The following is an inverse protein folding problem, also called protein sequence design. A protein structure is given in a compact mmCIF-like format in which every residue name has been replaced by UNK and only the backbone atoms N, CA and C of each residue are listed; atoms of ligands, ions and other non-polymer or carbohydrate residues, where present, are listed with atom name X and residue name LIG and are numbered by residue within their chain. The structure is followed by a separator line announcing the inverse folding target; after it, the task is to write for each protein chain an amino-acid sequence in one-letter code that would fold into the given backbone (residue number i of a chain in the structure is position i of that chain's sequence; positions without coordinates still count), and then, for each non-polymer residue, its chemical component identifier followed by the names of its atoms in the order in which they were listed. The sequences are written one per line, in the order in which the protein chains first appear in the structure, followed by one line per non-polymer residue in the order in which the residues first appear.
data_IF_936905996596
#
_entry.id   IF_936905996596
#
_cell.length_a   1.000
_cell.length_b   1.000
_cell.length_c   1.000
_cell.angle_alpha   90.00
_cell.angle_beta   90.00
_cell.angle_gamma   90.00
#
_symmetry.space_group_name_H-M   'P 1'
#
loop_
_entity.id
_entity.type
_entity.pdbx_description
1 polymer ?
#
# COMPACT_ATOMS: atom_id res chain seq x y z
N UNK A 1 -4.99 11.05 -6.97
CA UNK A 1 -4.99 10.11 -8.12
C UNK A 1 -4.94 8.60 -7.48
N UNK A 2 -5.53 7.49 -7.60
CA UNK A 2 -5.37 6.36 -6.94
C UNK A 2 -5.03 5.13 -8.43
N UNK A 3 -4.28 4.19 -8.45
CA UNK A 3 -3.62 3.22 -9.77
C UNK A 3 -4.30 1.78 -8.67
N UNK A 4 -4.88 1.20 -9.49
CA UNK A 4 -5.89 -0.13 -8.87
C UNK A 4 -4.35 -1.16 -8.74
N UNK A 5 -4.79 -2.40 -8.54
CA UNK A 5 -3.77 -3.24 -8.78
C UNK A 5 -2.92 -4.07 -9.39
N UNK A 6 -2.26 -4.62 -9.66
CA UNK A 6 -1.17 -5.12 -10.99
C UNK A 6 -1.27 -6.61 -10.70
N UNK A 7 0.28 -6.93 -11.70
CA UNK A 7 0.74 -7.88 -11.55
C UNK A 7 1.81 -8.85 -10.74
N UNK A 8 2.40 -7.64 -10.54
CA UNK A 8 4.14 -7.69 -9.82
C UNK A 8 3.67 -7.71 -8.43
N UNK A 9 4.31 -8.19 -7.56
CA UNK A 9 4.38 -8.64 -6.04
C UNK A 9 4.21 -7.35 -5.38
N UNK A 10 4.76 -6.18 -5.84
CA UNK A 10 4.45 -4.70 -5.06
C UNK A 10 3.04 -4.41 -5.70
N UNK A 11 2.79 -4.46 -6.62
CA UNK A 11 1.92 -3.49 -7.29
C UNK A 11 0.60 -4.52 -7.16
N UNK A 12 0.25 -5.07 -6.21
CA UNK A 12 -1.15 -5.87 -5.65
C UNK A 12 -1.63 -4.99 -4.77
N UNK A 13 -1.01 -4.54 -4.24
CA UNK A 13 -1.63 -3.29 -3.36
C UNK A 13 -2.43 -1.83 -3.51
N UNK A 14 -2.00 -1.90 -5.22
CA UNK A 14 -2.27 -0.72 -5.09
C UNK A 14 -0.86 0.66 -5.59
N UNK A 15 -1.71 1.98 -5.87
CA UNK A 15 -0.82 3.02 -5.58
C UNK A 15 -1.67 4.39 -5.38
N UNK A 16 -0.88 4.93 -4.58
CA UNK A 16 -1.79 7.01 -4.71
C UNK A 16 -0.71 7.92 -5.25
N UNK A 17 -0.83 8.90 -5.57
CA UNK A 17 -0.23 10.10 -6.13
C UNK A 17 -0.79 10.87 -6.14
N UNK A 18 -0.23 12.01 -5.48
CA UNK A 18 -1.07 13.34 -6.06
C UNK A 18 -0.70 14.02 -7.21
N UNK A 19 -1.76 14.91 -7.92
CA UNK A 19 -1.41 15.36 -9.24
C UNK A 19 -1.85 16.86 -8.94
N UNK A 20 -1.21 17.55 -9.41
CA UNK A 20 -1.13 19.64 -9.31
C UNK A 20 -1.97 19.36 -10.97
N UNK A 21 -2.58 20.41 -11.04
CA UNK A 21 -2.79 20.90 -12.57
C UNK A 21 -2.46 22.59 -12.12
N UNK A 22 -1.81 23.21 -13.05
CA UNK A 22 -1.96 24.55 -12.89
C UNK A 22 -2.65 24.89 -14.35
N UNK A 23 -4.07 25.87 -14.13
CA UNK A 23 -4.78 25.92 -15.17
C UNK A 23 -4.34 27.01 -16.10
N UNK A 24 -3.64 27.92 -15.54
CA UNK A 24 -2.96 28.84 -16.09
C UNK A 24 -1.51 28.44 -17.51
N UNK A 25 -1.07 27.47 -17.35
CA UNK A 25 -0.08 27.08 -18.22
C UNK A 25 -0.27 25.85 -18.57
N UNK A 26 -1.53 24.87 -18.47
CA UNK A 26 -1.58 24.07 -19.00
C UNK A 26 -1.29 22.56 -17.84
N UNK A 27 -0.28 22.84 -17.72
CA UNK A 27 0.62 21.96 -16.74
C UNK A 27 -0.30 21.49 -15.87
N UNK A 28 0.43 19.48 -15.92
CA UNK A 28 -0.33 18.82 -15.36
C UNK A 28 0.71 17.79 -14.52
N UNK A 29 0.90 17.90 -13.01
CA UNK A 29 2.60 16.86 -12.79
C UNK A 29 1.64 16.20 -12.13
N UNK A 30 2.35 14.64 -11.73
CA UNK A 30 2.03 13.64 -10.65
C UNK A 30 3.35 13.49 -10.06
N UNK A 31 2.75 14.22 -8.76
CA UNK A 31 4.30 13.39 -7.36
C UNK A 31 3.78 11.85 -7.06
N UNK A 32 4.98 11.20 -7.41
CA UNK A 32 4.59 9.80 -7.36
C UNK A 32 5.96 8.94 -6.22
N UNK A 33 5.59 8.86 -4.79
CA UNK A 33 6.14 8.48 -4.29
C UNK A 33 6.30 6.64 -4.41
N UNK A 34 7.60 6.02 -4.23
CA UNK A 34 7.25 5.16 -4.02
C UNK A 34 8.18 4.55 -5.14
N UNK A 35 9.30 5.33 -5.93
CA UNK A 35 9.81 4.74 -7.33
C UNK A 35 11.07 4.17 -6.53
N UNK A 36 11.82 3.37 -7.57
CA UNK A 36 12.66 2.82 -6.74
C UNK A 36 13.25 1.93 -8.00
N UNK A 37 14.29 2.13 -7.74
CA UNK A 37 15.57 1.49 -8.11
C UNK A 37 16.36 0.39 -8.12
N UNK A 38 16.67 -0.49 -8.72
CA UNK A 38 16.86 -1.70 -8.44
C UNK A 38 18.82 -1.65 -9.05
N UNK A 39 18.83 -0.68 -8.99
CA UNK A 39 20.80 -0.59 -9.27
C UNK A 39 21.46 0.07 -8.27
N UNK A 40 20.30 0.28 -7.06
CA UNK A 40 20.96 1.07 -5.85
C UNK A 40 22.29 0.23 -5.36
N UNK A 41 23.53 1.30 -5.31
CA UNK A 41 24.16 -0.02 -4.32
C UNK A 41 24.21 -0.59 -3.38
N UNK A 42 24.74 -1.62 -2.89
CA UNK A 42 24.02 -2.39 -2.07
C UNK A 42 23.03 -3.16 -1.78
N UNK A 43 22.41 -3.08 -2.95
CA UNK A 43 20.70 -3.63 -3.34
C UNK A 43 20.29 -4.89 -2.11
N UNK A 44 21.08 -5.71 -2.51
CA UNK A 44 20.99 -7.13 -1.66
C UNK A 44 20.80 -7.04 -0.05
N UNK A 45 22.13 -6.27 0.57
CA UNK A 45 22.21 -6.15 1.72
C UNK A 45 20.91 -5.58 2.84
N UNK A 46 21.29 -3.91 1.81
CA UNK A 46 20.02 -3.43 2.29
C UNK A 46 18.30 -3.78 2.35
N UNK A 47 18.06 -4.34 1.49
CA UNK A 47 16.89 -5.12 1.09
C UNK A 47 16.72 -6.22 2.42
N UNK A 48 17.90 -7.29 3.19
CA UNK A 48 17.70 -7.90 3.88
C UNK A 48 17.72 -7.54 5.52
N UNK A 49 17.95 -5.84 4.75
CA UNK A 49 18.16 -5.46 6.26
C UNK A 49 17.02 -4.07 6.47
N UNK A 50 16.00 -4.32 5.57
CA UNK A 50 14.89 -3.36 5.32
C UNK A 50 15.08 -2.01 5.41
N UNK A 51 16.54 -1.31 4.65
CA UNK A 51 16.95 -0.24 4.31
C UNK A 51 16.90 0.45 2.82
N UNK A 52 15.72 -0.22 2.92
CA UNK A 52 15.96 0.04 0.74
C UNK A 52 15.46 1.66 0.78
N UNK A 53 16.05 2.39 0.22
CA UNK A 53 16.09 3.56 -0.53
C UNK A 53 14.61 4.04 -1.50
N UNK A 54 13.89 4.64 -1.70
CA UNK A 54 12.53 5.08 -2.71
C UNK A 54 12.76 6.51 -2.79
N UNK A 55 12.20 7.05 -3.76
CA UNK A 55 12.32 8.36 -3.69
C UNK A 55 10.41 8.68 -4.34
N UNK A 56 10.48 10.49 -4.45
CA UNK A 56 9.42 11.07 -4.75
C UNK A 56 9.63 11.31 -6.28
N UNK A 57 9.19 11.59 -6.79
CA UNK A 57 9.55 12.07 -9.08
C UNK A 57 8.17 12.77 -9.27
N UNK A 58 8.30 13.93 -9.96
CA UNK A 58 7.08 14.26 -10.42
C UNK A 58 7.15 14.09 -12.15
N UNK A 59 6.09 13.82 -12.61
CA UNK A 59 5.81 12.86 -14.16
C UNK A 59 5.09 13.73 -14.52
N UNK A 60 5.00 13.92 -15.89
CA UNK A 60 3.82 14.44 -16.79
C UNK A 60 2.17 13.33 -16.59
N UNK A 61 1.26 13.79 -16.25
CA UNK A 61 0.30 13.11 -16.20
C UNK A 61 -0.48 12.53 -17.10
N UNK A 62 -0.02 12.46 -18.50
CA UNK A 62 -0.73 11.89 -19.50
C UNK A 62 0.76 10.84 -19.64
N UNK A 63 1.63 10.79 -19.64
CA UNK A 63 2.78 9.86 -19.25
C UNK A 63 1.92 8.93 -18.14
N UNK A 64 1.98 9.15 -17.05
CA UNK A 64 1.68 7.93 -16.30
C UNK A 64 0.33 7.00 -16.61
N UNK A 65 -0.23 8.26 -17.22
CA UNK A 65 -2.24 7.63 -17.66
C UNK A 65 -1.71 6.39 -18.56
N UNK A 66 -1.13 6.54 -19.22
CA UNK A 66 -0.79 5.80 -20.44
C UNK A 66 0.17 4.43 -19.85
N UNK A 67 1.45 4.98 -19.09
CA UNK A 67 2.32 3.58 -18.32
C UNK A 67 0.94 3.11 -17.61
N UNK A 68 0.15 3.25 -16.92
CA UNK A 68 -1.35 2.48 -16.27
C UNK A 68 -1.72 1.76 -16.99
N UNK A 69 -2.44 2.45 -18.12
CA UNK A 69 -2.79 1.45 -19.39
C UNK A 69 -2.07 0.74 -19.72
N UNK A 70 -0.87 0.83 -20.16
CA UNK A 70 -0.13 -0.40 -20.80
C UNK A 70 -0.03 -1.25 -20.23
N UNK A 71 0.21 -1.34 -19.08
CA UNK A 71 0.29 -2.47 -17.56
C UNK A 71 -0.68 -2.75 -17.17
N UNK A 72 -2.28 -2.47 -18.10
CA UNK A 72 -3.40 -3.06 -17.55
C UNK A 72 -3.94 -2.75 -15.58
N UNK A 73 -3.71 -1.38 -15.34
CA UNK A 73 -3.84 -1.29 -13.94
C UNK A 73 -5.28 0.24 -13.95
N UNK A 74 -6.17 -0.02 -13.60
CA UNK A 74 -7.28 0.69 -13.18
C UNK A 74 -6.55 2.21 -12.74
N UNK A 75 -6.90 3.34 -13.24
CA UNK A 75 -6.16 4.65 -12.75
C UNK A 75 -8.34 5.42 -12.33
N UNK A 76 -7.95 5.93 -11.38
CA UNK A 76 -9.45 6.90 -10.81
C UNK A 76 -8.58 8.14 -10.40
N UNK A 77 -9.02 9.37 -10.54
CA UNK A 77 -8.68 10.54 -10.27
C UNK A 77 -9.89 10.82 -9.38
N UNK A 78 -9.82 11.44 -7.69
CA UNK A 78 -10.28 12.77 -7.10
C UNK A 78 -10.34 14.15 -7.31
N UNK A 79 -10.89 15.27 -7.76
CA UNK A 79 -10.42 16.12 -7.21
C UNK A 79 -11.00 16.65 -6.32
N UNK A 80 -10.13 17.70 -5.56
CA UNK A 80 -9.95 17.64 -4.01
C UNK A 80 -10.84 19.59 -3.57
N UNK A 81 -11.89 19.47 -2.94
CA UNK A 81 -12.04 21.05 -2.56
C UNK A 81 -11.35 21.44 -2.11
N UNK A 82 -10.28 22.01 -1.81
CA UNK A 82 -9.40 22.65 -1.00
C UNK A 82 -9.49 24.12 -1.32
N UNK A 83 -9.05 24.91 -0.45
CA UNK A 83 -8.89 26.24 -0.63
C UNK A 83 -7.73 26.77 -1.15
N UNK A 84 -7.67 27.97 -1.71
CA UNK A 84 -6.65 28.50 -2.52
C UNK A 84 -5.56 28.39 -1.72
N UNK A 85 -5.77 28.66 -0.43
CA UNK A 85 -4.26 28.59 0.51
C UNK A 85 -3.72 27.34 0.49
N UNK A 86 -4.74 26.23 0.72
CA UNK A 86 -4.51 24.59 1.08
C UNK A 86 -4.05 24.25 -0.19
N UNK A 87 -4.17 24.37 -1.78
CA UNK A 87 -3.59 24.46 -2.78
C UNK A 87 -2.67 24.68 -2.78
N UNK A 88 -2.56 25.79 -2.16
CA UNK A 88 -0.65 26.06 -2.22
C UNK A 88 0.11 25.56 -1.66
N UNK A 89 -0.32 25.42 -0.10
CA UNK A 89 0.56 24.41 0.94
C UNK A 89 0.77 23.33 0.21
N UNK A 90 -0.10 22.27 -0.32
CA UNK A 90 -0.18 20.86 -1.05
C UNK A 90 0.73 21.04 -2.18
N UNK A 91 1.11 22.08 -3.26
CA UNK A 91 1.84 22.39 -4.03
C UNK A 91 3.71 22.73 -3.11
N UNK A 92 3.60 23.40 -2.74
CA UNK A 92 4.95 23.87 -1.93
C UNK A 92 5.31 22.72 -1.48
N UNK A 93 4.55 22.12 -0.73
CA UNK A 93 5.02 20.90 -0.06
C UNK A 93 5.58 19.83 -1.11
N UNK A 94 4.75 19.48 -1.77
CA UNK A 94 4.76 18.60 -2.84
C UNK A 94 6.37 18.81 -3.77
N UNK A 95 6.27 19.90 -4.44
CA UNK A 95 7.84 20.60 -4.90
C UNK A 95 8.99 20.44 -4.06
N UNK A 96 8.70 20.90 -3.15
CA UNK A 96 9.73 20.91 -1.83
C UNK A 96 9.95 19.35 -1.80
N UNK A 97 9.28 18.42 -1.35
CA UNK A 97 9.91 17.10 -1.04
C UNK A 97 10.28 16.63 -2.44
N UNK A 98 9.64 16.88 -3.88
CA UNK A 98 10.99 16.45 -5.28
C UNK A 98 11.90 16.82 -5.61
N UNK A 99 12.21 17.80 -4.45
CA UNK A 99 13.63 18.62 -4.84
C UNK A 99 15.02 17.11 -4.69
N UNK A 100 15.80 17.02 -5.35
CA UNK A 100 17.14 16.45 -4.67
C UNK A 100 17.30 15.57 -3.75
N UNK A 101 18.15 16.95 -2.91
CA UNK A 101 17.90 16.95 -0.89
C UNK A 101 16.99 16.56 -0.60
N UNK A 102 15.72 16.29 -0.75
CA UNK A 102 14.16 15.90 -0.03
C UNK A 102 13.91 14.99 -0.23
N UNK A 103 13.80 14.03 -1.98
CA UNK A 103 13.25 13.07 -2.61
C UNK A 103 13.15 11.65 -2.04
N UNK A 104 14.83 11.46 -1.23
CA UNK A 104 15.13 10.45 -0.28
C UNK A 104 14.81 10.07 0.23
N UNK A 105 13.82 8.84 1.07
CA UNK A 105 13.23 8.25 2.43
C UNK A 105 13.45 6.77 2.27
N UNK A 106 13.29 6.49 3.21
CA UNK A 106 13.06 4.95 3.94
C UNK A 106 12.10 4.57 3.86
N UNK A 107 11.91 3.83 2.93
CA UNK A 107 10.59 3.14 2.88
C UNK A 107 10.09 1.86 3.53
N UNK A 108 8.99 1.81 4.36
CA UNK A 108 8.48 1.47 5.03
C UNK A 108 6.78 0.68 4.47
N UNK A 109 6.48 -0.35 4.25
CA UNK A 109 5.60 -1.01 3.86
C UNK A 109 3.82 -0.58 4.19
N UNK A 110 4.25 -0.39 5.82
CA UNK A 110 2.96 -0.23 6.73
C UNK A 110 2.71 1.48 6.61
N UNK A 111 3.97 1.98 7.15
CA UNK A 111 4.08 3.12 7.72
C UNK A 111 4.45 4.41 6.94
N UNK A 112 5.42 3.99 5.94
CA UNK A 112 6.07 4.90 5.06
C UNK A 112 6.14 4.43 3.70
N UNK A 113 4.85 4.48 2.83
CA UNK A 113 4.89 3.97 1.54
C UNK A 113 3.89 4.84 1.19
N UNK A 114 3.39 4.62 -0.65
CA UNK A 114 3.32 5.79 -1.36
C UNK A 114 1.53 6.28 -0.81
N UNK A 115 0.84 5.97 -0.23
CA UNK A 115 -0.23 6.18 0.47
C UNK A 115 0.21 6.79 1.20
N UNK A 116 0.77 6.34 2.32
CA UNK A 116 1.23 7.14 3.51
C UNK A 116 1.18 8.73 3.44
N UNK A 117 2.16 8.42 2.16
CA UNK A 117 2.98 9.83 2.21
C UNK A 117 2.16 10.79 1.40
N UNK A 118 1.31 10.35 0.70
CA UNK A 118 0.15 10.74 -0.47
C UNK A 118 -1.02 11.45 1.09
N UNK A 119 -1.22 10.52 1.99
CA UNK A 119 -2.30 11.23 3.42
C UNK A 119 -1.77 11.86 4.00
N UNK A 120 -0.33 12.00 3.96
CA UNK A 120 0.30 12.76 5.53
C UNK A 120 0.29 14.13 4.55
N UNK A 121 0.83 14.61 3.13
CA UNK A 121 0.92 15.55 2.30
C UNK A 121 -0.74 16.00 2.23
N UNK A 122 -1.83 15.27 2.10
CA UNK A 122 -3.01 15.99 2.30
C UNK A 122 -3.10 16.05 4.15
N UNK A 123 -2.63 15.42 4.30
CA UNK A 123 -3.39 15.84 5.97
C UNK A 123 -2.66 16.87 6.49
N UNK A 124 -1.30 17.55 6.27
CA UNK A 124 -0.81 18.49 6.49
C UNK A 124 -1.74 19.41 5.76
N UNK A 125 -2.10 19.88 4.40
CA UNK A 125 -2.71 20.78 3.74
C UNK A 125 -4.27 21.26 4.31
N UNK A 126 -4.73 19.92 4.83
CA UNK A 126 -5.95 20.39 5.18
C UNK A 126 -6.17 20.75 7.45
N UNK A 127 -4.70 20.70 7.93
CA UNK A 127 -4.57 20.66 8.68
C UNK A 127 -4.78 19.98 10.03
N UNK A 128 -4.64 18.42 9.70
CA UNK A 128 -4.53 17.62 10.67
C UNK A 128 -5.72 17.06 10.33
N UNK A 129 -6.75 17.37 9.73
CA UNK A 129 -8.25 16.74 9.21
C UNK A 129 -8.38 15.27 9.42
N UNK A 130 -7.45 14.83 8.47
CA UNK A 130 -7.17 12.90 8.51
C UNK A 130 -7.39 12.95 9.21
N UNK A 131 -6.04 12.66 10.43
CA UNK A 131 -5.62 12.63 11.48
C UNK A 131 -6.99 12.78 12.57
N UNK A 132 -7.05 13.83 12.68
CA UNK A 132 -8.21 13.92 13.98
C UNK A 132 -9.57 13.25 13.69
N UNK A 133 -10.11 12.96 12.20
CA UNK A 133 -11.80 12.12 11.48
C UNK A 133 -11.37 10.77 12.44
N UNK A 134 -9.91 10.18 11.34
CA UNK A 134 -9.58 8.88 11.72
C UNK A 134 -9.16 7.97 12.82
N UNK A 135 -8.00 8.98 13.44
CA UNK A 135 -7.42 8.30 14.23
C UNK A 135 -7.93 7.54 15.60
N UNK A 136 -9.21 8.30 15.96
CA UNK A 136 -9.81 7.29 17.07
C UNK A 136 -10.53 6.35 17.13
N UNK A 137 -10.76 5.80 15.29
CA UNK A 137 -11.45 4.60 15.51
C UNK A 137 -10.75 3.36 15.04
N UNK A 138 -11.17 2.15 15.49
CA UNK A 138 -10.91 0.61 14.81
C UNK A 138 -11.18 0.89 13.47
N UNK A 139 -10.23 0.37 13.01
CA UNK A 139 -10.81 -0.36 11.06
C UNK A 139 -11.09 -1.56 11.38
N UNK A 140 -11.25 -2.55 12.24
CA UNK A 140 -11.74 -3.60 12.39
C UNK A 140 -10.85 -5.01 11.61
N UNK A 141 -9.71 -4.38 11.38
CA UNK A 141 -8.55 -5.20 11.14
C UNK A 141 -6.88 -4.71 10.96
N UNK A 142 -6.35 -6.18 11.00
CA UNK A 142 -4.56 -6.12 11.79
C UNK A 142 -4.10 -5.53 9.83
N UNK A 143 -2.94 -5.28 10.34
CA UNK A 143 -1.72 -4.91 8.87
C UNK A 143 -1.72 -6.08 8.31
N UNK A 144 -2.04 -7.27 9.27
CA UNK A 144 -1.51 -8.71 8.50
C UNK A 144 -3.21 -9.26 7.42
N UNK A 145 -4.01 -8.98 8.12
CA UNK A 145 -5.44 -9.20 8.08
C UNK A 145 -5.16 -8.02 5.85
N UNK A 146 -5.08 -7.38 6.21
CA UNK A 146 -4.94 -6.40 4.33
C UNK A 146 -3.94 -7.10 3.97
N UNK A 147 -2.87 -7.29 4.63
CA UNK A 147 -1.80 -7.77 3.57
C UNK A 147 -2.40 -9.30 2.81
N UNK A 148 -2.53 -9.94 3.65
CA UNK A 148 -3.42 -11.61 3.63
C UNK A 148 -4.44 -11.33 2.03
N UNK A 149 -5.52 -9.90 2.66
CA UNK A 149 -6.46 -9.89 1.44
C UNK A 149 -5.82 -9.56 0.28
N UNK A 150 -4.89 -8.98 -0.11
CA UNK A 150 -4.15 -8.28 -1.07
C UNK A 150 -3.29 -8.88 -1.71
N UNK A 151 -2.39 -10.08 -1.04
CA UNK A 151 -1.66 -11.42 -1.37
C UNK A 151 -2.18 -12.65 -1.69
N UNK A 152 -3.44 -12.48 -2.07
CA UNK A 152 -4.38 -13.71 -2.51
C UNK A 152 -3.68 -14.56 -3.58
N UNK A 153 -2.26 -14.80 -3.81
CA UNK A 153 -1.59 -15.79 -4.35
C UNK A 153 -1.21 -16.60 -3.25
N UNK A 154 -0.78 -18.07 -3.61
CA UNK A 154 -0.95 -19.42 -2.26
C UNK A 154 0.91 -19.08 -1.67
N UNK A 155 1.53 -18.98 -2.66
CA UNK A 155 3.17 -18.74 -2.40
C UNK A 155 3.56 -17.21 -1.93
N UNK A 156 2.61 -16.71 -2.26
CA UNK A 156 3.16 -14.62 -1.55
C UNK A 156 2.33 -14.92 -0.31
N UNK A 157 1.08 -15.78 -0.35
CA UNK A 157 0.27 -15.29 1.07
C UNK A 157 1.42 -15.89 1.76
N UNK A 158 1.72 -16.99 1.83
CA UNK A 158 2.37 -17.98 3.13
C UNK A 158 3.52 -17.12 3.15
N UNK A 159 4.46 -16.86 2.31
CA UNK A 159 5.87 -16.59 2.53
C UNK A 159 5.36 -14.83 3.15
N UNK A 160 4.58 -13.74 2.89
CA UNK A 160 4.43 -12.64 3.71
C UNK A 160 3.74 -13.24 5.07
N UNK A 161 2.74 -14.24 5.16
CA UNK A 161 2.31 -14.40 6.72
C UNK A 161 3.39 -14.86 7.25
N UNK A 162 4.36 -15.67 6.97
CA UNK A 162 5.65 -16.44 7.75
C UNK A 162 6.46 -15.06 8.38
N UNK A 163 6.41 -14.39 7.34
CA UNK A 163 7.48 -13.00 7.26
C UNK A 163 7.01 -12.28 8.34
N UNK A 164 5.67 -11.96 8.53
CA UNK A 164 4.90 -10.82 8.86
C UNK A 164 5.27 -10.85 10.97
N UNK A 165 5.75 -10.22 11.52
CA UNK A 165 5.99 -10.33 13.20
C UNK A 165 4.27 -10.13 13.69
N UNK A 166 4.67 -11.04 14.94
CA UNK A 166 3.64 -10.13 15.92
C UNK A 166 2.79 -8.78 15.91
N UNK A 167 3.58 -7.77 15.62
CA UNK A 167 3.17 -6.51 15.56
C UNK A 167 2.18 -6.24 14.69
N UNK A 168 2.07 -6.91 13.32
CA UNK A 168 1.07 -6.78 12.31
C UNK A 168 -0.07 -7.44 12.99
N UNK A 169 -0.08 -8.20 14.04
CA UNK A 169 -1.68 -8.45 13.87
C UNK A 169 -2.35 -7.94 15.20
N UNK A 170 -1.92 -6.69 15.66
CA UNK A 170 -2.55 -5.44 16.29
C UNK A 170 -3.96 -4.89 15.12
N UNK A 171 -4.98 -4.59 15.56
CA UNK A 171 -6.12 -3.66 15.01
C UNK A 171 -4.72 -2.44 14.82
N UNK A 172 -5.61 -2.03 13.61
CA UNK A 172 -5.22 -0.77 13.27
C UNK A 172 -6.60 0.39 13.79
N UNK A 173 -5.75 1.73 13.61
CA UNK A 173 -7.12 2.67 13.66
C UNK A 173 -7.27 2.96 12.15
N UNK A 174 -8.44 3.35 11.51
CA UNK A 174 -8.75 4.01 10.28
C UNK A 174 -7.84 4.43 9.74
N UNK A 175 -7.14 5.44 10.77
CA UNK A 175 -6.04 6.42 9.96
C UNK A 175 -4.61 5.67 9.04
N UNK A 176 -4.53 4.67 10.49
CA UNK A 176 -3.47 3.38 9.78
C UNK A 176 -3.74 3.10 8.50
N UNK A 177 -5.08 2.65 8.52
CA UNK A 177 -5.72 1.49 7.32
C UNK A 177 -5.49 2.42 5.64
N UNK A 178 -5.39 4.08 6.38
CA UNK A 178 -4.79 4.54 4.84
C UNK A 178 -3.62 4.48 4.09
N UNK A 179 -2.80 3.32 4.73
CA UNK A 179 -2.01 2.69 4.10
C UNK A 179 -2.05 2.24 2.98
N UNK A 180 -3.40 1.75 2.48
CA UNK A 180 -3.91 0.69 1.74
C UNK A 180 -4.47 1.74 0.66
N UNK A 181 -3.93 1.82 -0.58
CA UNK A 181 -4.13 3.73 -1.20
C UNK A 181 -5.72 3.11 -1.77
N UNK A 182 -6.30 1.81 -2.24
CA UNK A 182 -7.88 2.01 -2.20
C UNK A 182 -8.82 2.66 -0.95
N UNK A 183 -8.23 2.28 0.11
CA UNK A 183 -8.46 2.60 1.69
C UNK A 183 -8.32 4.19 2.08
N UNK A 184 -7.07 5.00 1.48
CA UNK A 184 -7.46 6.06 1.38
C UNK A 184 -8.10 6.83 0.05
N UNK A 185 -8.47 6.94 -1.32
CA UNK A 185 -9.42 6.57 -1.69
C UNK A 185 -10.37 7.17 -1.33
N UNK A 186 -11.02 5.70 -0.63
CA UNK A 186 -12.71 5.92 -0.31
C UNK A 186 -12.62 6.76 0.89
N UNK A 187 -11.58 6.57 1.81
CA UNK A 187 -11.68 7.13 3.22
C UNK A 187 -11.97 9.11 2.59
N UNK A 188 -11.47 9.09 1.74
CA UNK A 188 -11.37 10.80 1.10
C UNK A 188 -12.72 11.16 0.87
N UNK A 189 -13.72 10.21 0.45
CA UNK A 189 -15.16 10.56 0.01
C UNK A 189 -15.63 11.38 1.08
N UNK A 190 -15.50 10.54 2.37
CA UNK A 190 -16.41 10.73 3.53
C UNK A 190 -15.79 11.77 4.51
N UNK A 191 -15.06 13.05 4.21
CA UNK A 191 -14.25 13.70 4.44
C UNK A 191 -15.30 14.93 4.31
N UNK A 192 -15.67 15.96 5.35
CA UNK A 192 -16.03 16.71 5.29
C UNK A 192 -14.98 18.08 5.68
N UNK A 193 -15.17 19.53 4.78
CA UNK A 193 -14.63 20.41 4.23
C UNK A 193 -15.20 21.29 5.08
N UNK A 194 -15.08 22.58 5.74
CA UNK A 194 -15.97 23.96 5.65
C UNK A 194 -15.96 25.02 4.52
N UNK A 195 -17.28 25.01 4.30
CA UNK A 195 -17.61 26.18 3.34
C UNK A 195 -17.95 27.29 3.54
N UNK A 196 -17.67 27.99 2.22
CA UNK A 196 -17.62 29.45 2.63
C UNK A 196 -19.03 29.90 3.29
N UNK A 197 -20.14 29.41 3.13
CA UNK A 197 -21.42 30.24 3.96
C UNK A 197 -21.54 29.22 5.48
N UNK A 198 -20.39 29.39 6.26
CA UNK A 198 -20.68 28.14 7.62
C UNK A 198 -20.72 26.89 7.73
N UNK A 199 -21.28 25.99 6.60
CA UNK A 199 -21.56 24.78 6.94
C UNK A 199 -20.65 23.75 6.57
N UNK A 200 -20.65 22.71 6.09
CA UNK A 200 -19.47 21.78 5.47
C UNK A 200 -19.90 21.25 4.04
N UNK A 201 -18.96 21.00 3.37
CA UNK A 201 -19.39 20.58 1.83
C UNK A 201 -18.08 19.00 1.84
N UNK A 202 -18.35 18.49 0.75
CA UNK A 202 -17.88 16.97 0.98
C UNK A 202 -16.13 17.59 0.62
N UNK A 203 -14.80 16.61 0.73
CA UNK A 203 -13.92 16.98 -0.07
C UNK A 203 -13.39 16.69 -0.85
N UNK A 204 -14.14 15.83 -1.94
CA UNK A 204 -14.13 14.94 -3.09
C UNK A 204 -15.34 15.88 -3.90
N UNK A 205 -14.51 17.10 -4.95
CA UNK A 205 -15.35 17.61 -5.44
C UNK A 205 -16.27 16.85 -6.42
N UNK A 206 -15.00 16.10 -7.43
CA UNK A 206 -15.42 15.24 -8.24
C UNK A 206 -13.91 13.77 -8.31
N UNK A 207 -15.20 12.56 -8.94
CA UNK A 207 -14.31 11.79 -9.24
C UNK A 207 -15.00 10.82 -10.22
N UNK A 208 -13.59 10.63 -11.65
CA UNK A 208 -13.37 10.15 -12.62
C UNK A 208 -12.64 8.65 -12.41
N UNK A 209 -12.83 8.18 -13.47
CA UNK A 209 -11.98 6.65 -13.44
C UNK A 209 -12.35 6.88 -15.17
N UNK A 210 -10.56 7.31 -14.93
CA UNK A 210 -9.78 7.71 -16.20
C UNK A 210 -9.42 6.24 -17.08
N UNK A 211 -9.36 5.18 -16.35
CA UNK A 211 -9.26 3.44 -16.96
C UNK A 211 -9.73 2.71 -16.33
N UNK A 212 -10.12 1.76 -16.67
CA UNK A 212 -10.57 0.75 -15.75
C UNK A 212 -9.90 -0.63 -16.47
N UNK A 213 -9.35 -1.48 -15.87
CA UNK A 213 -8.67 -2.25 -16.21
C UNK A 213 -9.38 -3.69 -15.88
N UNK A 214 -9.39 -4.54 -17.21
CA UNK A 214 -9.86 -5.74 -16.96
C UNK A 214 -9.20 -6.63 -16.24
N UNK A 215 -9.39 -6.67 -14.70
CA UNK A 215 -9.05 -7.49 -13.67
C UNK A 215 -9.84 -7.54 -12.68
N UNK A 216 -10.03 -8.67 -12.10
CA UNK A 216 -11.01 -9.12 -10.88
C UNK A 216 -10.83 -7.87 -9.81
N UNK A 217 -12.22 -7.61 -9.22
CA UNK A 217 -12.11 -6.98 -7.69
C UNK A 217 -11.18 -7.33 -6.58
N UNK A 218 -10.59 -6.44 -5.96
CA UNK A 218 -10.15 -6.60 -4.65
C UNK A 218 -10.95 -7.37 -3.70
N UNK A 219 -10.33 -8.26 -2.77
CA UNK A 219 -11.26 -9.07 -1.96
C UNK A 219 -11.90 -8.28 -0.84
N UNK A 220 -13.17 -8.63 -0.30
CA UNK A 220 -13.71 -7.74 0.73
C UNK A 220 -12.77 -8.32 2.35
N UNK A 221 -11.98 -9.45 1.88
CA UNK A 221 -11.72 -10.16 3.39
C UNK A 221 -10.51 -10.97 3.04
N UNK A 222 -9.70 -11.45 3.80
CA UNK A 222 -8.77 -12.53 3.76
C UNK A 222 -9.64 -13.49 3.20
N UNK A 223 -8.69 -14.54 2.09
CA UNK A 223 -8.79 -15.60 1.78
C UNK A 223 -8.63 -16.84 3.26
N UNK A 224 -9.70 -17.66 3.40
CA UNK A 224 -9.38 -18.46 4.26
C UNK A 224 -8.32 -19.95 3.68
N UNK A 225 -7.38 -19.93 3.87
CA UNK A 225 -6.77 -21.16 3.67
C UNK A 225 -6.21 -21.96 4.41
N UNK A 226 -7.09 -22.14 5.44
CA UNK A 226 -6.80 -22.56 6.90
C UNK A 226 -6.91 -23.99 6.64
N UNK A 227 -8.07 -24.68 6.18
CA UNK A 227 -8.11 -25.98 5.29
C UNK A 227 -7.40 -26.95 4.70
N UNK A 228 -6.93 -25.71 3.79
CA UNK A 228 -6.08 -26.22 2.73
C UNK A 228 -4.50 -26.19 3.66
N UNK A 229 -4.30 -25.72 4.37
CA UNK A 229 -2.55 -25.55 5.17
C UNK A 229 -3.06 -27.27 5.82
N UNK A 230 -4.24 -26.98 7.06
CA UNK A 230 -4.34 -28.53 7.54
C UNK A 230 -4.01 -29.55 6.69
N UNK A 231 -4.74 -29.98 5.39
CA UNK A 231 -4.98 -30.92 5.06
C UNK A 231 -3.20 -30.98 4.39
N UNK A 232 -2.16 -30.07 3.99
CA UNK A 232 -0.76 -29.93 3.52
C UNK A 232 -0.34 -30.89 5.38
N UNK A 233 -0.44 -29.82 6.53
CA UNK A 233 0.48 -30.52 7.35
C UNK A 233 0.42 -31.89 7.69
N UNK A 234 -1.05 -32.63 7.40
CA UNK A 234 -1.54 -33.92 7.80
C UNK A 234 -0.89 -34.90 6.38
N UNK A 235 -1.15 -34.56 5.59
CA UNK A 235 -0.45 -35.04 4.51
C UNK A 235 1.46 -35.22 4.42
N UNK A 236 2.21 -34.11 5.15
CA UNK A 236 3.67 -33.88 5.12
C UNK A 236 3.61 -34.71 6.45
N UNK A 237 3.11 -34.36 7.29
CA UNK A 237 3.29 -35.43 8.85
C UNK A 237 2.84 -37.22 8.82
N UNK A 238 1.63 -37.42 7.78
CA UNK A 238 2.30 -38.86 7.35
C UNK A 238 2.88 -39.37 7.41
N UNK A 239 3.47 -38.88 5.63
CA UNK A 239 5.03 -39.27 5.35
C UNK A 239 5.75 -39.25 5.70
N UNK A 240 5.91 -37.69 6.71
CA UNK A 240 7.41 -38.01 7.55
C UNK A 240 7.59 -39.15 8.78
N UNK A 241 5.87 -39.71 9.04
CA UNK A 241 5.65 -41.28 10.08
C UNK A 241 6.29 -42.06 9.51
N UNK A 242 5.42 -41.97 8.29
CA UNK A 242 5.62 -43.29 7.42
C UNK A 242 7.67 -43.02 7.13
N UNK A 243 8.06 -42.61 6.58
CA UNK A 243 9.20 -42.74 6.32
C UNK A 243 10.14 -42.94 7.38
N UNK A 244 9.85 -42.20 8.83
CA UNK A 244 10.35 -42.78 10.21
C UNK A 244 10.54 -44.45 10.25
N UNK A 245 9.22 -44.88 10.08
CA UNK A 245 9.18 -46.53 10.32
C UNK A 245 10.35 -47.08 9.38
N UNK A 246 10.91 -47.02 8.17
CA UNK A 246 11.70 -47.46 7.49
C UNK A 246 13.47 -47.18 7.86
N UNK A 247 13.45 -45.79 8.68
CA UNK A 247 14.75 -44.87 8.73
C UNK A 247 14.90 -43.66 10.72
N UNK A 248 15.45 -44.39 11.29
CA UNK A 248 15.56 -43.05 12.21
C UNK A 248 16.48 -41.99 12.03
N UNK A 249 17.07 -42.18 10.54
CA UNK A 249 18.29 -41.41 10.31
C UNK A 249 16.97 -39.92 9.69
N UNK A 250 16.04 -40.84 8.77
CA UNK A 250 15.03 -39.27 8.77
C UNK A 250 14.06 -38.67 9.42
N UNK A 251 13.88 -39.75 11.11
CA UNK A 251 12.65 -38.74 11.51
C UNK A 251 13.84 -37.92 12.41
N UNK A 252 15.01 -38.31 12.74
CA UNK A 252 16.24 -37.02 13.40
C UNK A 252 16.13 -35.74 12.35
N UNK A 253 16.58 -36.35 10.65
CA UNK A 253 16.32 -34.86 9.86
C UNK A 253 15.54 -33.88 9.93
N UNK A 254 14.17 -35.03 9.99
CA UNK A 254 12.57 -33.72 10.08
C UNK A 254 12.94 -33.35 11.69
N UNK A 255 12.80 -34.12 12.57
CA UNK A 255 13.02 -33.26 13.64
C UNK A 255 13.97 -32.05 13.19
N UNK A 256 15.37 -31.59 13.18
CA UNK A 256 16.10 -31.06 12.98
C UNK A 256 14.91 -29.93 11.89
N UNK A 257 15.00 -30.44 11.07
CA UNK A 257 14.11 -29.13 9.80
C UNK A 257 12.93 -28.71 10.81
N UNK A 258 12.24 -29.81 11.42
CA UNK A 258 11.24 -28.66 11.83
C UNK A 258 11.34 -27.65 13.32
N UNK A 259 12.82 -27.78 14.20
CA UNK A 259 13.12 -27.31 14.60
C UNK A 259 13.73 -25.95 14.42
N UNK A 260 14.26 -26.13 13.15
CA UNK A 260 14.87 -24.72 12.51
C UNK A 260 13.54 -24.02 11.74
N UNK A 261 12.90 -24.32 11.43
CA UNK A 261 11.18 -23.49 10.92
C UNK A 261 10.66 -23.16 12.22
N UNK A 262 10.67 -23.14 13.03
CA UNK A 262 10.20 -23.10 14.78
C UNK A 262 10.64 -22.30 15.39
N UNK A 263 12.28 -22.28 15.34
CA UNK A 263 12.75 -21.96 16.64
C UNK A 263 13.35 -20.63 15.99
#
# INVERSE_FOLDING_TARGET
MTMGPGDQVWERFGHNAVGIRNRATGADVVYNWGVFDFRQADFLPRFLRGEMRYSVEAYDARAVLAFYRDINRSVSVQELALTPAQRLALKEFVEWNALEANKHYRYDYFVDNCSTRARDALDKALGGLLRRQFEGSGSGRSFRDEARRLADADVLYTGIDMGLGAPSDREMTRHEALFIPMRLRDALREVQVPDSSGGTRPLVASERELFRAARPAELSAPANHQGRYALIGLALTSVLALLARFSPRVERAAAVAWCALCG
#
